data_IF_521183792750
#
_entry.id   IF_521183792750
#
_cell.length_a   1.000
_cell.length_b   1.000
_cell.length_c   1.000
_cell.angle_alpha   90.00
_cell.angle_beta   90.00
_cell.angle_gamma   90.00
#
_symmetry.space_group_name_H-M   'P 1'
#
loop_
_entity.id
_entity.type
_entity.pdbx_description
1 polymer ?
#
# COMPACT_ATOMS: atom_id res chain seq x y z
N UNK A 1 13.35 -6.99 -12.04
CA UNK A 1 11.98 -6.51 -11.20
C UNK A 1 11.12 -6.42 -12.26
N UNK A 2 9.82 -7.14 -11.54
CA UNK A 2 8.44 -7.18 -11.53
C UNK A 2 7.76 -6.20 -10.86
N UNK A 3 6.69 -5.42 -11.38
CA UNK A 3 6.02 -4.89 -10.32
C UNK A 3 4.72 -4.83 -10.91
N UNK A 4 3.78 -5.14 -9.52
CA UNK A 4 2.32 -5.82 -9.69
C UNK A 4 1.42 -5.14 -9.85
N UNK A 5 0.94 -4.47 -10.32
CA UNK A 5 -0.43 -2.85 -10.17
C UNK A 5 -1.78 -3.43 -10.83
N UNK A 6 -2.39 -4.48 -10.72
CA UNK A 6 -3.43 -5.06 -11.42
C UNK A 6 -4.15 -5.35 -9.83
N UNK A 7 -5.79 -5.60 -9.90
CA UNK A 7 -6.71 -5.54 -8.98
C UNK A 7 -6.10 -6.95 -8.36
N UNK A 8 -6.38 -6.62 -6.77
CA UNK A 8 -5.41 -8.23 -6.08
C UNK A 8 -6.47 -9.69 -6.47
N UNK A 9 -7.54 -9.28 -6.91
CA UNK A 9 -8.11 -10.38 -7.52
C UNK A 9 -7.37 -11.65 -8.58
N UNK A 10 -6.83 -10.84 -9.12
CA UNK A 10 -6.48 -11.19 -10.07
C UNK A 10 -4.88 -11.82 -10.46
N UNK A 11 -4.27 -11.62 -9.01
CA UNK A 11 -2.82 -11.57 -8.79
C UNK A 11 -2.36 -13.71 -9.43
N UNK A 12 -3.37 -14.46 -8.50
CA UNK A 12 -3.16 -15.67 -9.04
C UNK A 12 -3.02 -15.85 -10.24
N UNK A 13 -3.94 -15.28 -11.17
CA UNK A 13 -3.32 -15.30 -12.57
C UNK A 13 -2.44 -15.39 -13.50
N UNK A 14 -1.08 -14.55 -12.48
CA UNK A 14 -0.23 -14.23 -12.42
C UNK A 14 1.06 -15.28 -12.28
N UNK A 15 0.56 -16.05 -11.50
CA UNK A 15 1.47 -16.97 -11.07
C UNK A 15 2.34 -17.89 -11.99
N UNK A 16 1.85 -18.71 -13.32
CA UNK A 16 2.89 -19.15 -14.25
C UNK A 16 3.75 -18.00 -14.87
N UNK A 17 3.66 -17.03 -14.69
CA UNK A 17 4.27 -15.85 -15.68
C UNK A 17 5.37 -15.25 -14.67
N UNK A 18 4.77 -15.41 -13.44
CA UNK A 18 5.82 -15.10 -12.36
C UNK A 18 7.20 -16.41 -11.96
N UNK A 19 6.26 -17.41 -12.32
CA UNK A 19 7.55 -18.40 -11.82
C UNK A 19 8.19 -18.73 -13.36
N UNK A 20 8.38 -17.88 -14.34
CA UNK A 20 8.77 -18.24 -15.97
C UNK A 20 10.24 -17.27 -15.63
N UNK A 21 10.36 -16.00 -14.65
CA UNK A 21 11.10 -15.15 -14.31
C UNK A 21 12.32 -16.13 -13.35
N UNK A 22 13.40 -15.17 -13.91
CA UNK A 22 14.59 -15.55 -12.61
C UNK A 22 14.68 -15.69 -11.68
N UNK A 23 15.05 -16.43 -11.11
CA UNK A 23 15.10 -16.49 -8.81
C UNK A 23 15.10 -15.15 -8.49
N UNK A 24 16.31 -14.65 -9.23
CA UNK A 24 17.16 -13.35 -8.80
C UNK A 24 15.91 -11.80 -9.07
N UNK A 25 14.92 -12.17 -9.66
CA UNK A 25 13.68 -11.22 -9.87
C UNK A 25 13.07 -10.67 -9.02
N UNK A 26 13.20 -9.13 -8.08
CA UNK A 26 12.51 -9.00 -7.50
C UNK A 26 10.73 -8.76 -7.36
N UNK A 27 10.36 -9.33 -7.15
CA UNK A 27 8.46 -9.01 -7.81
C UNK A 27 7.81 -8.14 -6.32
N UNK A 28 7.36 -7.35 -6.65
CA UNK A 28 6.40 -5.87 -6.24
C UNK A 28 5.47 -6.17 -6.25
N UNK A 29 4.74 -5.80 -5.13
CA UNK A 29 3.08 -5.93 -4.32
C UNK A 29 2.85 -4.20 -4.48
N UNK A 30 1.85 -4.11 -5.06
CA UNK A 30 1.33 -2.86 -5.30
C UNK A 30 -0.05 -3.24 -4.65
N UNK A 31 -0.49 -3.94 -4.34
CA UNK A 31 -2.11 -4.16 -4.34
C UNK A 31 -2.21 -4.14 -2.93
N UNK A 32 -3.75 -3.71 -2.75
CA UNK A 32 -4.93 -3.66 -1.58
C UNK A 32 -5.94 -4.84 -1.80
N UNK A 33 -6.10 -5.06 -0.68
CA UNK A 33 -7.82 -5.76 -0.71
C UNK A 33 -9.36 -5.30 0.00
N UNK A 34 -10.24 -5.34 -0.75
CA UNK A 34 -11.32 -4.59 -1.16
C UNK A 34 -12.52 -5.64 -0.87
N UNK A 35 -12.95 -6.11 -0.34
CA UNK A 35 -14.34 -6.78 -0.04
C UNK A 35 -15.11 -6.48 -1.53
N UNK A 36 -15.52 -5.69 -1.47
CA UNK A 36 -16.79 -4.59 -2.41
C UNK A 36 -16.36 -5.06 -3.75
N UNK A 37 -14.69 -4.97 -4.13
CA UNK A 37 -13.91 -5.37 -5.53
C UNK A 37 -13.98 -6.83 -5.72
N UNK A 38 -12.64 -7.28 -4.65
CA UNK A 38 -12.47 -8.90 -4.47
C UNK A 38 -13.24 -10.06 -3.98
N UNK A 39 -14.42 -10.06 -3.83
CA UNK A 39 -14.99 -10.64 -2.87
C UNK A 39 -15.04 -10.62 -1.57
N UNK A 40 -16.23 -10.91 -0.59
CA UNK A 40 -16.14 -11.21 0.61
C UNK A 40 -15.03 -12.73 0.47
N UNK A 41 -14.20 -12.40 1.49
CA UNK A 41 -13.64 -13.95 1.96
C UNK A 41 -12.65 -13.97 0.78
N UNK A 42 -12.40 -13.52 -0.08
CA UNK A 42 -11.45 -13.47 -1.11
C UNK A 42 -9.94 -14.06 -0.01
N UNK A 43 -9.78 -12.93 0.19
CA UNK A 43 -8.57 -13.13 1.30
C UNK A 43 -9.10 -13.84 2.74
N UNK A 44 -8.38 -14.71 3.15
CA UNK A 44 -8.66 -15.20 4.82
C UNK A 44 -8.74 -14.31 5.92
N UNK A 45 -9.38 -14.52 6.55
CA UNK A 45 -9.60 -13.56 7.90
C UNK A 45 -8.21 -13.76 8.28
N UNK A 46 -7.80 -12.43 8.92
CA UNK A 46 -6.35 -12.19 9.85
C UNK A 46 -5.14 -12.85 9.29
N UNK A 47 -5.18 -12.79 7.91
CA UNK A 47 -4.13 -13.09 6.82
C UNK A 47 -3.42 -11.96 6.23
N UNK A 48 -2.19 -11.51 6.57
CA UNK A 48 -1.83 -10.27 5.79
C UNK A 48 -2.01 -10.45 3.97
N UNK A 49 -2.16 -9.38 3.30
CA UNK A 49 -2.45 -9.12 2.26
C UNK A 49 -1.22 -9.89 1.06
N UNK A 50 0.03 -9.21 1.43
CA UNK A 50 1.41 -9.91 0.68
C UNK A 50 2.07 -10.57 1.18
N UNK A 51 1.38 -10.82 1.93
CA UNK A 51 2.17 -13.00 2.70
C UNK A 51 1.29 -13.64 1.78
N UNK A 52 -0.30 -14.01 2.15
CA UNK A 52 -1.36 -14.00 0.98
C UNK A 52 -0.85 -14.37 -0.90
N UNK A 53 -0.39 -13.13 -1.24
CA UNK A 53 -0.03 -12.49 -2.38
C UNK A 53 1.12 -13.31 -2.94
N UNK A 54 1.90 -13.82 -1.63
CA UNK A 54 3.43 -14.43 -1.92
C UNK A 54 3.28 -15.61 -2.07
N UNK A 55 2.54 -16.52 -1.10
CA UNK A 55 1.73 -17.83 -1.74
C UNK A 55 1.28 -18.12 -2.64
N UNK A 56 -0.16 -17.17 -3.26
CA UNK A 56 -0.70 -17.36 -4.48
C UNK A 56 0.35 -17.26 -5.67
N UNK A 57 1.66 -16.89 -5.45
CA UNK A 57 2.52 -16.87 -6.64
C UNK A 57 3.31 -17.67 -6.69
N UNK A 58 3.83 -18.42 -5.38
CA UNK A 58 4.68 -19.44 -5.16
C UNK A 58 6.38 -18.60 -4.88
N UNK A 59 6.26 -17.37 -4.71
CA UNK A 59 7.59 -16.31 -4.95
C UNK A 59 7.43 -15.29 -3.39
N UNK A 60 8.47 -15.55 -3.06
CA UNK A 60 8.45 -13.88 -2.25
C UNK A 60 8.58 -12.71 -3.01
N UNK A 61 7.66 -11.97 -2.28
CA UNK A 61 7.35 -10.15 -3.20
C UNK A 61 7.94 -9.37 -2.15
N UNK A 62 7.53 -7.95 -2.23
CA UNK A 62 7.91 -6.70 -1.82
C UNK A 62 6.78 -5.80 -1.64
N UNK A 63 5.96 -5.67 -0.42
CA UNK A 63 5.23 -4.82 -0.62
C UNK A 63 5.50 -3.20 -0.55
N UNK A 64 4.98 -2.49 -1.39
CA UNK A 64 5.55 -0.90 -1.69
C UNK A 64 4.74 -0.31 -2.54
N UNK A 65 4.45 1.17 -2.86
CA UNK A 65 3.61 1.82 -3.30
C UNK A 65 1.89 1.65 -3.13
N UNK A 66 1.50 0.72 -2.10
CA UNK A 66 0.20 0.46 -1.61
C UNK A 66 -0.66 1.63 -1.65
N UNK A 67 0.12 2.32 -0.10
CA UNK A 67 -0.56 3.30 0.48
C UNK A 67 -0.29 4.65 0.08
N UNK A 68 0.12 4.96 -1.40
CA UNK A 68 0.18 6.22 -1.94
C UNK A 68 -1.16 5.89 -2.91
N UNK A 69 -1.76 7.30 -3.36
CA UNK A 69 -2.83 7.56 -4.22
C UNK A 69 -2.14 7.82 -5.32
N UNK A 70 -3.01 7.29 -6.49
CA UNK A 70 -2.26 7.63 -8.32
C UNK A 70 -2.33 8.75 -8.64
N UNK A 71 -3.02 9.84 -7.91
CA UNK A 71 -2.49 11.48 -8.14
C UNK A 71 -1.71 11.43 -7.57
N UNK A 72 -1.22 11.11 -6.40
CA UNK A 72 -0.12 11.77 -5.71
C UNK A 72 0.99 10.97 -6.15
N UNK A 73 1.01 9.69 -6.26
CA UNK A 73 1.98 8.89 -7.36
C UNK A 73 2.59 9.62 -8.68
N UNK A 74 1.55 10.33 -8.98
CA UNK A 74 1.38 10.76 -10.42
C UNK A 74 2.64 12.45 -10.49
N UNK A 75 2.24 13.20 -9.26
CA UNK A 75 2.34 14.26 -9.21
C UNK A 75 3.35 15.22 -8.18
N UNK A 76 3.65 13.85 -7.32
CA UNK A 76 3.94 14.80 -6.06
C UNK A 76 5.67 13.66 -5.94
N UNK A 77 6.28 13.26 -6.89
CA UNK A 77 7.62 13.21 -6.90
C UNK A 77 8.25 14.03 -6.82
N UNK A 78 9.57 14.06 -5.73
CA UNK A 78 10.65 15.02 -5.77
C UNK A 78 12.04 15.16 -5.73
N UNK A 79 12.74 15.27 -5.95
CA UNK A 79 14.28 15.46 -5.89
C UNK A 79 14.45 14.76 -4.45
N UNK A 80 15.95 14.15 -4.54
CA UNK A 80 16.21 14.23 -3.53
C UNK A 80 16.75 14.79 -2.47
N UNK A 81 16.34 15.15 -1.59
CA UNK A 81 16.88 16.25 -0.51
C UNK A 81 16.00 17.03 -0.51
N UNK A 82 14.56 17.49 -0.84
CA UNK A 82 13.60 18.21 -0.56
C UNK A 82 12.91 18.02 0.25
N UNK A 83 12.85 19.03 1.69
CA UNK A 83 12.16 18.18 2.81
C UNK A 83 10.49 17.83 2.54
N UNK A 84 10.35 18.50 1.11
CA UNK A 84 8.39 18.02 1.27
C UNK A 84 8.06 16.84 0.55
N UNK A 85 9.54 15.85 0.38
CA UNK A 85 9.25 14.36 -0.20
C UNK A 85 8.53 13.68 0.38
N UNK A 86 7.39 13.41 0.83
CA UNK A 86 6.09 11.82 0.59
C UNK A 86 7.53 10.70 1.09
N UNK A 87 6.95 10.07 1.78
CA UNK A 87 7.66 8.72 2.08
C UNK A 87 7.03 7.49 2.11
N UNK A 88 7.04 6.59 1.52
CA UNK A 88 7.05 5.29 1.54
C UNK A 88 7.34 4.06 2.15
N UNK A 89 6.72 3.41 2.57
CA UNK A 89 6.63 2.33 3.50
C UNK A 89 7.10 1.23 2.49
N UNK A 90 8.09 -0.27 2.89
CA UNK A 90 8.52 -1.08 1.74
C UNK A 90 9.12 -2.23 2.83
N UNK A 91 8.44 -3.33 2.74
CA UNK A 91 8.21 -4.24 3.89
C UNK A 91 8.68 -5.77 2.79
N UNK A 92 9.80 -6.29 3.63
CA UNK A 92 9.85 -7.76 2.78
C UNK A 92 10.73 -8.51 3.36
N UNK A 93 10.65 -9.81 3.47
CA UNK A 93 11.59 -10.62 4.01
C UNK A 93 12.98 -10.93 3.39
N UNK A 94 13.15 -10.59 2.03
CA UNK A 94 14.73 -10.99 1.57
C UNK A 94 15.10 -9.42 1.51
N UNK A 95 16.58 -9.38 2.01
CA UNK A 95 16.84 -8.67 1.81
C UNK A 95 17.12 -7.78 0.72
N UNK A 96 18.05 -8.05 0.01
CA UNK A 96 18.07 -7.82 -1.62
C UNK A 96 16.88 -7.49 -2.17
N UNK A 97 15.74 -7.91 -2.15
CA UNK A 97 14.47 -7.83 -2.33
C UNK A 97 13.80 -6.24 -1.90
N UNK A 98 14.23 -6.19 -0.60
CA UNK A 98 13.96 -5.30 0.08
C UNK A 98 15.02 -4.02 -0.42
N UNK A 99 15.85 -4.05 -1.00
CA UNK A 99 16.77 -2.86 -1.26
C UNK A 99 16.45 -2.23 -2.61
N UNK A 100 16.65 -3.06 -3.58
CA UNK A 100 16.19 -2.78 -5.20
C UNK A 100 15.07 -1.90 -4.79
N UNK A 101 13.74 -2.48 -4.25
CA UNK A 101 12.40 -2.04 -4.42
C UNK A 101 12.94 -0.41 -3.53
N UNK A 102 13.68 -0.16 -2.18
CA UNK A 102 13.60 1.04 -1.83
C UNK A 102 14.99 2.01 -2.70
N UNK A 103 15.66 1.24 -3.65
CA UNK A 103 16.33 2.17 -4.32
C UNK A 103 15.20 2.52 -5.71
N UNK A 104 14.29 1.49 -6.14
CA UNK A 104 13.44 2.47 -7.21
C UNK A 104 12.71 3.40 -6.64
N UNK A 105 11.66 3.54 -4.97
CA UNK A 105 10.98 4.67 -4.60
C UNK A 105 11.81 6.09 -4.61
N UNK A 106 13.60 5.59 -3.95
CA UNK A 106 13.98 7.33 -4.39
C UNK A 106 14.29 7.47 -5.45
N UNK A 107 14.25 6.81 -6.49
CA UNK A 107 14.55 6.79 -7.72
C UNK A 107 13.52 7.51 -8.08
N UNK A 108 12.25 7.07 -8.06
CA UNK A 108 10.69 7.81 -8.61
C UNK A 108 10.53 9.01 -7.51
N UNK A 109 11.36 9.41 -6.92
CA UNK A 109 11.12 11.08 -5.97
C UNK A 109 10.74 11.11 -4.74
N UNK A 110 10.66 9.63 -3.97
CA UNK A 110 9.47 9.61 -2.75
C UNK A 110 11.04 8.92 -1.51
N UNK A 111 10.85 9.64 -0.24
CA UNK A 111 11.40 8.91 0.55
C UNK A 111 10.97 7.63 0.98
N UNK A 112 11.90 6.56 0.56
CA UNK A 112 12.05 5.13 1.05
C UNK A 112 11.89 4.83 2.82
N UNK A 113 10.96 3.74 3.22
CA UNK A 113 11.09 3.84 5.14
C UNK A 113 10.99 2.34 4.65
N UNK A 114 12.36 1.66 5.52
CA UNK A 114 12.18 -0.19 5.92
C UNK A 114 10.96 -0.20 6.96
N UNK A 115 10.09 -0.79 6.42
CA UNK A 115 8.64 -1.05 7.35
C UNK A 115 9.05 -2.32 8.25
N UNK A 116 9.89 -3.03 7.63
CA UNK A 116 10.21 -4.44 8.29
C UNK A 116 10.01 -5.58 7.39
N UNK A 117 9.17 -6.42 8.08
CA UNK A 117 9.60 -8.00 7.15
C UNK A 117 7.89 -7.83 6.56
N UNK A 118 7.49 -8.84 5.22
CA UNK A 118 6.74 -8.89 4.60
C UNK A 118 5.11 -9.19 5.57
N UNK A 119 5.34 -9.62 6.42
CA UNK A 119 4.33 -10.10 7.93
C UNK A 119 3.94 -8.85 9.08
N UNK A 120 4.97 -7.70 8.68
CA UNK A 120 4.36 -6.38 9.38
C UNK A 120 3.62 -5.48 8.36
N UNK A 121 3.70 -6.10 7.16
CA UNK A 121 3.28 -4.98 6.22
C UNK A 121 1.71 -4.82 5.61
N UNK A 122 0.82 -5.36 7.33
CA UNK A 122 -0.21 -5.06 7.85
C UNK A 122 -0.50 -3.63 8.15
N UNK A 123 0.46 -2.83 8.59
CA UNK A 123 0.72 -1.58 9.20
C UNK A 123 0.38 -0.48 8.08
N UNK A 124 0.53 -1.12 6.83
CA UNK A 124 0.54 -0.30 5.55
C UNK A 124 -0.53 -0.78 4.65
N UNK A 125 -1.81 -1.75 4.76
CA UNK A 125 -2.97 -1.84 4.34
C UNK A 125 -4.07 -0.73 4.37
N UNK A 126 -5.24 -0.44 3.30
CA UNK A 126 -6.60 -0.30 3.36
C UNK A 126 -6.77 0.38 4.97
N UNK A 127 -6.99 1.66 5.64
CA UNK A 127 -7.53 1.84 6.87
C UNK A 127 -6.75 2.05 7.78
N UNK A 128 -5.77 1.59 7.47
CA UNK A 128 -4.21 2.19 8.48
C UNK A 128 -3.66 3.80 8.11
N UNK A 129 -3.51 4.39 9.79
CA UNK A 129 -2.94 5.79 9.51
C UNK A 129 -1.78 6.21 8.23
N UNK A 130 -1.19 5.40 7.75
CA UNK A 130 -0.08 5.82 6.57
C UNK A 130 -1.01 5.54 5.37
N UNK A 131 -2.22 4.93 4.94
CA UNK A 131 -2.27 4.27 3.87
C UNK A 131 -3.72 5.81 3.32
N UNK A 132 -3.07 5.85 1.89
CA UNK A 132 -3.53 6.84 1.12
C UNK A 132 -3.67 8.67 2.14
N UNK A 133 -2.23 8.70 3.12
CA UNK A 133 -2.61 10.05 3.81
C UNK A 133 -1.48 11.08 3.14
N UNK A 134 -0.45 10.55 2.64
CA UNK A 134 0.70 11.65 2.31
C UNK A 134 1.78 11.96 2.90
N UNK A 135 2.14 11.05 4.08
CA UNK A 135 3.00 11.56 5.06
C UNK A 135 4.38 11.71 4.71
N UNK A 136 5.04 12.95 5.10
CA UNK A 136 6.21 12.84 5.30
C UNK A 136 7.41 11.60 5.85
N UNK A 137 8.48 11.78 5.61
CA UNK A 137 9.23 10.70 6.54
C UNK A 137 9.01 10.86 8.43
N UNK A 138 9.35 12.16 8.54
CA UNK A 138 8.90 12.80 10.08
C UNK A 138 7.81 11.80 10.68
N UNK A 139 6.43 11.81 9.50
CA UNK A 139 5.60 11.13 9.78
C UNK A 139 5.25 9.88 10.02
N UNK A 140 5.55 9.27 8.98
CA UNK A 140 5.36 7.66 8.44
C UNK A 140 5.69 6.78 9.67
N UNK A 141 6.79 6.52 10.16
CA UNK A 141 7.04 5.90 11.21
C UNK A 141 6.36 5.56 12.24
N UNK A 142 5.55 6.87 12.98
CA UNK A 142 4.58 6.82 13.79
C UNK A 142 3.11 6.47 13.35
N UNK A 143 2.92 6.51 12.26
CA UNK A 143 2.03 6.33 11.60
C UNK A 143 1.64 4.88 11.45
N UNK A 144 2.73 4.21 10.83
CA UNK A 144 2.97 2.87 11.18
C UNK A 144 2.67 2.30 12.27
N UNK A 145 3.22 2.74 13.57
CA UNK A 145 3.24 2.09 14.81
C UNK A 145 1.59 2.46 15.14
N UNK A 146 1.40 3.38 15.08
CA UNK A 146 -0.25 3.23 15.22
C UNK A 146 -1.61 2.54 14.62
N UNK A 147 -0.63 1.86 13.77
CA UNK A 147 -1.45 0.83 12.93
C UNK A 147 -2.43 -0.23 13.71
N UNK A 148 -3.89 -0.06 13.77
CA UNK A 148 -4.94 -0.80 14.93
C UNK A 148 -5.34 -1.67 13.58
N UNK A 149 -4.95 -3.11 13.84
CA UNK A 149 -5.48 -4.11 13.04
C UNK A 149 -7.19 -4.08 13.45
N UNK A 150 -7.47 -4.33 14.30
CA UNK A 150 -9.18 -4.23 14.51
C UNK A 150 -9.55 -3.11 13.90
N UNK A 151 -9.40 -2.05 13.95
CA UNK A 151 -10.55 -0.61 13.28
C UNK A 151 -9.76 -0.34 11.80
N UNK A 152 -8.70 -1.39 11.15
CA UNK A 152 -8.10 -0.65 10.02
C UNK A 152 -9.45 -1.14 9.13
N UNK A 153 -9.83 -2.52 8.73
CA UNK A 153 -11.15 -3.03 7.95
C UNK A 153 -12.60 -2.23 8.40
N UNK A 154 -12.75 -1.76 9.20
CA UNK A 154 -13.87 -0.51 9.59
C UNK A 154 -13.44 0.55 8.80
N UNK A 155 -12.14 0.96 8.96
CA UNK A 155 -12.42 2.77 8.40
C UNK A 155 -11.99 2.25 6.87
N UNK A 156 -11.50 1.11 6.35
CA UNK A 156 -11.48 1.14 5.18
C UNK A 156 -12.64 1.29 4.35
N UNK A 157 -13.61 0.24 4.81
CA UNK A 157 -15.12 0.06 4.32
C UNK A 157 -16.09 1.84 4.71
N UNK A 158 -15.69 2.40 6.05
CA UNK A 158 -16.01 3.78 5.80
C UNK A 158 -16.05 4.45 4.98
N UNK A 159 -14.51 4.44 4.65
CA UNK A 159 -14.06 5.49 3.07
C UNK A 159 -14.98 5.25 2.20
N UNK A 160 -14.69 3.66 1.88
CA UNK A 160 -15.57 3.31 0.58
C UNK A 160 -16.95 3.89 0.41
N UNK A 161 -17.62 3.49 2.03
CA UNK A 161 -18.82 4.06 1.95
C UNK A 161 -19.41 5.86 1.86
N UNK A 162 -18.10 6.67 2.52
CA UNK A 162 -18.52 7.83 2.41
C UNK A 162 -18.42 8.27 0.41
N UNK A 163 -17.48 7.72 -0.39
CA UNK A 163 -17.50 7.84 -1.61
C UNK A 163 -19.01 7.39 -1.95
N UNK A 164 -18.98 5.84 -1.86
CA UNK A 164 -20.05 5.54 -2.85
C UNK A 164 -21.66 6.65 -2.55
N UNK A 165 -21.59 6.66 -1.22
CA UNK A 165 -22.69 7.60 -1.44
C UNK A 165 -23.19 9.06 -1.85
N UNK A 166 -21.98 9.69 -1.97
CA UNK A 166 -21.85 10.99 -2.57
C UNK A 166 -21.51 10.74 -4.21
N UNK A 167 -20.76 9.83 -4.53
CA UNK A 167 -20.34 10.12 -6.21
C UNK A 167 -20.64 8.71 -6.89
N UNK A 168 -21.56 7.42 -6.33
CA UNK A 168 -21.87 6.44 -6.62
C UNK A 168 -20.82 5.21 -6.78
N UNK A 169 -21.69 4.32 -6.35
CA UNK A 169 -20.85 3.08 -6.48
C UNK A 169 -19.45 3.28 -7.21
N UNK A 170 -18.16 3.10 -7.01
CA UNK A 170 -16.94 2.79 -7.93
C UNK A 170 -16.72 3.51 -8.46
N UNK A 171 -17.44 4.98 -8.51
CA UNK A 171 -16.74 6.16 -8.66
C UNK A 171 -15.82 6.89 -7.45
N UNK A 172 -14.45 7.15 -8.48
CA UNK A 172 -12.96 7.74 -8.13
C UNK A 172 -13.59 9.33 -7.72
N UNK A 173 -13.10 9.87 -6.55
CA UNK A 173 -13.23 11.03 -5.82
C UNK A 173 -11.71 11.74 -6.79
N UNK A 174 -12.28 13.23 -6.25
CA UNK A 174 -10.89 13.86 -6.31
C UNK A 174 -9.88 13.86 -5.82
N UNK A 175 -8.59 13.61 -6.05
CA UNK A 175 -7.14 13.48 -5.47
C UNK A 175 -7.29 13.76 -3.96
N UNK A 176 -7.47 15.63 -3.73
CA UNK A 176 -7.50 16.43 -2.98
C UNK A 176 -8.45 15.84 -1.60
N UNK A 177 -9.71 15.58 -1.88
CA UNK A 177 -10.80 15.17 -1.40
C UNK A 177 -10.58 13.71 -0.96
N UNK A 178 -9.94 12.97 -1.79
CA UNK A 178 -9.41 11.40 -1.01
C UNK A 178 -8.66 11.75 0.04
N UNK A 179 -8.01 12.26 -0.26
CA UNK A 179 -6.44 12.53 1.08
C UNK A 179 -7.37 12.99 1.94
N UNK A 180 -8.41 14.13 2.43
CA UNK A 180 -8.23 14.95 3.61
C UNK A 180 -9.64 13.65 4.48
N UNK A 181 -10.48 12.99 2.96
CA UNK A 181 -11.32 11.74 3.85
C UNK A 181 -10.45 10.74 4.18
N UNK A 182 -9.60 10.39 3.78
CA UNK A 182 -8.16 9.13 4.25
C UNK A 182 -8.09 9.58 5.49
N UNK A 183 -7.49 10.91 5.40
CA UNK A 183 -6.63 11.64 6.93
C UNK A 183 -7.66 11.90 7.64
N UNK A 184 -9.15 11.86 7.70
CA UNK A 184 -10.14 12.12 8.69
C UNK A 184 -10.26 10.94 9.29
N UNK A 185 -10.16 9.83 8.83
CA UNK A 185 -10.83 8.36 9.24
C UNK A 185 -9.61 7.42 9.17
N UNK A 186 -8.97 7.31 8.73
CA UNK A 186 -7.98 6.45 9.01
C UNK A 186 -6.59 7.10 9.43
N UNK A 187 -6.46 8.36 9.31
CA UNK A 187 -5.36 9.09 9.99
C UNK A 187 -5.45 9.41 11.71
N UNK A 188 -6.68 9.50 12.26
CA UNK A 188 -7.06 9.83 13.46
C UNK A 188 -6.59 11.09 13.58
N UNK A 189 -6.75 11.53 14.91
CA UNK A 189 -7.17 12.77 15.96
C UNK A 189 -5.95 13.21 15.98
N UNK A 190 -4.33 12.94 15.95
CA UNK A 190 -3.13 13.43 16.15
C UNK A 190 -2.65 13.61 14.26
N UNK A 191 -3.18 13.01 13.64
CA UNK A 191 -2.61 13.02 12.02
C UNK A 191 -3.15 14.56 11.63
N UNK A 192 -2.58 15.40 12.19
CA UNK A 192 -3.15 16.81 11.42
C UNK A 192 -1.95 17.16 10.66
N UNK A 193 -1.99 17.18 9.46
CA UNK A 193 -0.86 17.17 8.48
C UNK A 193 -1.35 18.83 7.88
#
# INVERSE_FOLDING_TARGET
MLVLSVPLSDISKLAPLVASLPERTTVVDTSNFYPQRDGEGFVPADTVESVWVGEQLGRPVVKAWNCIGSASLASNGRPSGDPERLALPVAADREEDKKVAMELVEATGFTAHDAGTLAESWRQQPGTPCYGTDLSIGALPAALERADRENAPIRRDLVVQVFANWLGVGANPDAEWSLGIARSICGGPDLRV
#
